data_IF_222124766909
#
_entry.id   IF_222124766909
#
_cell.length_a   1.000
_cell.length_b   1.000
_cell.length_c   1.000
_cell.angle_alpha   90.00
_cell.angle_beta   90.00
_cell.angle_gamma   90.00
#
_symmetry.space_group_name_H-M   'P 1'
#
loop_
_entity.id
_entity.type
_entity.pdbx_description
1 polymer ?
#
# COMPACT_ATOMS: atom_id res chain seq x y z
N UNK A 1 32.96 41.78 -38.71
CA UNK A 1 32.32 41.14 -40.29
C UNK A 1 31.09 40.40 -39.62
N UNK A 2 29.83 41.45 -39.80
CA UNK A 2 28.64 40.79 -39.24
C UNK A 2 28.04 39.95 -40.36
N UNK A 3 27.75 38.52 -41.02
CA UNK A 3 27.54 37.97 -41.71
C UNK A 3 28.10 36.75 -42.56
N UNK A 4 29.73 36.89 -42.15
CA UNK A 4 30.16 35.57 -42.34
C UNK A 4 30.29 34.18 -41.69
N UNK A 5 30.44 33.58 -42.14
CA UNK A 5 30.27 31.48 -41.62
C UNK A 5 31.22 31.82 -39.74
N UNK A 6 31.96 32.49 -40.02
CA UNK A 6 33.05 32.75 -38.37
C UNK A 6 32.20 33.32 -37.51
N UNK A 7 31.49 33.98 -38.14
CA UNK A 7 30.63 35.17 -37.21
C UNK A 7 28.83 33.87 -36.40
N UNK A 8 28.57 33.02 -38.08
CA UNK A 8 27.51 32.35 -36.89
C UNK A 8 28.26 30.96 -36.24
N UNK A 9 29.40 31.07 -36.53
CA UNK A 9 30.43 29.36 -35.61
C UNK A 9 30.54 30.63 -34.43
N UNK A 10 30.85 31.18 -34.40
CA UNK A 10 30.59 31.92 -32.91
C UNK A 10 29.77 32.32 -32.21
N UNK A 11 28.77 32.57 -33.33
CA UNK A 11 27.09 32.27 -32.02
C UNK A 11 26.71 31.29 -31.73
N UNK A 12 27.05 29.80 -32.74
CA UNK A 12 25.95 28.54 -31.90
C UNK A 12 27.41 28.06 -31.10
N UNK A 13 28.57 28.26 -31.15
CA UNK A 13 29.54 28.37 -29.94
C UNK A 13 28.66 28.58 -28.62
N UNK A 14 28.59 30.27 -28.92
CA UNK A 14 28.31 30.92 -27.69
C UNK A 14 27.48 30.16 -27.42
N UNK A 15 26.14 30.02 -28.27
CA UNK A 15 25.11 29.19 -27.62
C UNK A 15 25.47 28.10 -26.85
N UNK A 16 26.14 27.03 -27.36
CA UNK A 16 26.16 25.90 -26.78
C UNK A 16 27.09 26.40 -25.31
N UNK A 17 27.84 26.87 -25.09
CA UNK A 17 28.42 28.00 -23.79
C UNK A 17 27.52 28.22 -22.90
N UNK A 18 26.10 29.12 -23.15
CA UNK A 18 25.55 29.54 -22.57
C UNK A 18 24.23 28.50 -21.99
N UNK A 19 23.96 27.14 -23.00
CA UNK A 19 23.29 26.06 -22.75
C UNK A 19 24.21 25.46 -21.07
N UNK A 20 25.69 24.92 -21.40
CA UNK A 20 25.90 24.21 -20.59
C UNK A 20 26.28 25.03 -19.12
N UNK A 21 26.09 26.64 -19.16
CA UNK A 21 26.11 27.42 -17.94
C UNK A 21 24.76 27.23 -17.67
N UNK A 22 23.65 26.89 -18.41
CA UNK A 22 22.30 27.08 -17.96
C UNK A 22 21.95 28.52 -17.30
N UNK A 23 22.70 29.69 -18.80
CA UNK A 23 22.38 30.68 -18.64
C UNK A 23 21.73 31.64 -20.24
N UNK A 24 20.70 30.57 -20.54
CA UNK A 24 20.07 30.86 -21.79
C UNK A 24 19.75 32.39 -22.27
N UNK A 25 18.83 32.78 -21.17
CA UNK A 25 18.53 34.40 -20.73
C UNK A 25 19.90 35.03 -21.46
N UNK A 26 20.55 35.31 -21.20
CA UNK A 26 21.98 36.09 -20.66
C UNK A 26 22.53 36.07 -22.63
N UNK A 27 21.85 34.69 -23.32
CA UNK A 27 22.39 33.69 -24.77
C UNK A 27 21.16 34.91 -25.53
N UNK A 28 20.18 34.86 -24.98
CA UNK A 28 18.89 35.58 -25.99
C UNK A 28 19.14 36.99 -25.68
N UNK A 29 19.36 37.70 -24.52
CA UNK A 29 19.62 39.32 -24.39
C UNK A 29 21.13 39.69 -25.07
N UNK A 30 21.99 38.54 -25.07
CA UNK A 30 23.14 38.84 -25.83
C UNK A 30 22.88 39.11 -27.57
N UNK A 31 22.22 37.68 -27.69
CA UNK A 31 21.90 38.20 -29.76
C UNK A 31 20.62 38.92 -29.99
N UNK A 32 19.89 39.95 -29.06
CA UNK A 32 19.36 40.89 -29.39
C UNK A 32 20.32 42.00 -29.93
N UNK A 33 21.15 42.11 -28.74
CA UNK A 33 22.01 43.23 -29.34
C UNK A 33 23.14 43.11 -30.86
N UNK A 34 22.63 41.86 -31.62
CA UNK A 34 23.39 41.73 -32.83
C UNK A 34 22.52 42.04 -33.82
N UNK A 35 22.51 43.17 -34.32
CA UNK A 35 21.62 43.97 -35.82
C UNK A 35 21.24 42.38 -36.56
N UNK A 36 22.08 41.71 -36.67
CA UNK A 36 22.21 40.45 -38.19
C UNK A 36 21.53 39.14 -37.80
N UNK A 37 20.90 38.71 -36.22
CA UNK A 37 20.99 38.02 -35.53
C UNK A 37 19.98 37.98 -35.36
N UNK A 38 18.56 37.46 -35.38
CA UNK A 38 17.05 36.89 -34.22
C UNK A 38 17.36 35.50 -33.54
N UNK A 39 16.93 35.70 -32.58
CA UNK A 39 16.18 34.83 -31.73
C UNK A 39 15.09 34.17 -32.10
N UNK A 40 14.58 32.97 -32.29
CA UNK A 40 12.93 32.94 -32.96
C UNK A 40 12.69 32.05 -31.30
N UNK A 41 11.14 32.52 -30.93
CA UNK A 41 10.79 31.66 -29.90
C UNK A 41 10.72 30.03 -29.70
N UNK A 42 10.85 29.84 -30.61
CA UNK A 42 11.22 28.31 -31.15
C UNK A 42 12.77 28.07 -30.72
N UNK A 43 13.44 28.07 -31.18
CA UNK A 43 14.61 28.77 -30.75
C UNK A 43 15.27 28.65 -29.36
N UNK A 44 14.38 29.30 -28.56
CA UNK A 44 14.39 29.67 -26.98
C UNK A 44 13.93 28.77 -26.19
N UNK A 45 12.61 28.11 -26.37
CA UNK A 45 12.32 27.21 -26.10
C UNK A 45 13.26 26.28 -26.45
N UNK A 46 13.69 25.77 -27.33
CA UNK A 46 14.94 24.34 -27.18
C UNK A 46 15.98 24.41 -26.58
N UNK A 47 16.68 26.07 -26.59
CA UNK A 47 17.68 25.70 -25.76
C UNK A 47 17.76 26.25 -24.29
N UNK A 48 16.36 26.21 -23.87
CA UNK A 48 16.27 26.60 -22.73
C UNK A 48 15.52 24.93 -21.79
N UNK A 49 15.15 24.24 -22.93
CA UNK A 49 15.07 22.91 -22.10
C UNK A 49 15.93 22.09 -22.21
N UNK A 50 17.10 22.32 -23.22
CA UNK A 50 18.04 21.52 -23.58
C UNK A 50 18.87 22.52 -22.19
N UNK A 51 19.03 23.47 -22.04
CA UNK A 51 19.74 24.12 -21.01
C UNK A 51 19.57 22.64 -19.57
N UNK A 52 17.94 22.97 -19.33
CA UNK A 52 17.43 21.86 -17.95
C UNK A 52 17.86 20.72 -18.37
N UNK A 53 17.89 19.98 -19.45
CA UNK A 53 17.64 18.12 -19.40
C UNK A 53 19.78 18.14 -19.47
N UNK A 54 20.64 19.22 -19.76
CA UNK A 54 21.89 18.90 -20.19
C UNK A 54 22.48 19.15 -18.35
N UNK A 55 21.51 19.70 -17.39
CA UNK A 55 21.93 19.69 -15.60
C UNK A 55 21.13 18.29 -15.45
N UNK A 56 20.27 18.10 -15.66
CA UNK A 56 19.80 16.59 -15.44
C UNK A 56 20.84 15.80 -15.55
N UNK A 57 21.14 15.61 -16.90
CA UNK A 57 22.23 14.53 -17.04
C UNK A 57 23.53 14.60 -16.62
N UNK A 58 24.15 15.93 -16.64
CA UNK A 58 25.07 16.12 -15.09
C UNK A 58 24.73 15.57 -14.20
N UNK A 59 23.85 15.36 -13.57
CA UNK A 59 23.18 15.25 -12.20
C UNK A 59 23.38 16.36 -11.24
N UNK A 60 22.84 17.51 -11.83
CA UNK A 60 22.94 18.72 -10.73
C UNK A 60 21.90 19.55 -10.52
N UNK A 61 21.14 17.94 -9.41
CA UNK A 61 19.48 18.03 -9.21
C UNK A 61 18.59 19.61 -9.20
N UNK A 62 20.01 20.15 -8.57
CA UNK A 62 19.18 21.58 -7.59
C UNK A 62 18.86 22.54 -8.91
N UNK A 63 19.91 22.83 -9.79
CA UNK A 63 19.84 23.34 -10.69
C UNK A 63 19.00 23.10 -12.21
N UNK A 64 19.01 21.71 -12.14
CA UNK A 64 17.72 21.40 -13.13
C UNK A 64 16.62 21.51 -12.64
N UNK A 65 16.22 21.62 -11.62
CA UNK A 65 14.74 21.84 -11.06
C UNK A 65 14.81 22.99 -11.01
N UNK A 66 15.64 23.98 -10.49
CA UNK A 66 15.39 25.68 -11.63
C UNK A 66 15.08 25.78 -12.85
N UNK A 67 15.58 25.22 -13.59
CA UNK A 67 15.84 25.33 -14.98
C UNK A 67 14.46 24.66 -15.60
N UNK A 68 14.08 23.60 -15.09
CA UNK A 68 13.01 22.96 -15.47
C UNK A 68 11.73 24.07 -14.92
N UNK A 69 11.50 24.48 -13.88
CA UNK A 69 10.67 25.33 -13.00
C UNK A 69 10.98 26.38 -14.07
N UNK A 70 11.72 27.34 -14.56
CA UNK A 70 11.52 28.21 -15.29
C UNK A 70 11.26 27.97 -16.49
N UNK A 71 11.67 26.70 -17.20
CA UNK A 71 10.85 26.56 -18.51
C UNK A 71 9.53 26.33 -18.17
N UNK A 72 8.89 25.56 -17.26
CA UNK A 72 7.93 25.57 -17.79
C UNK A 72 6.96 26.94 -17.23
N UNK A 73 7.50 27.51 -16.72
CA UNK A 73 6.62 29.03 -16.33
C UNK A 73 6.71 29.73 -17.94
N UNK A 74 7.48 29.59 -18.25
CA UNK A 74 7.78 30.53 -19.57
C UNK A 74 7.00 29.98 -20.98
N UNK A 75 7.26 28.87 -21.07
CA UNK A 75 6.89 27.99 -22.52
C UNK A 75 6.09 26.84 -21.68
N UNK A 76 4.55 27.53 -21.58
CA UNK A 76 3.51 26.76 -21.03
C UNK A 76 2.50 25.98 -22.54
N UNK A 77 2.80 26.22 -23.79
CA UNK A 77 2.71 25.41 -24.47
C UNK A 77 4.14 25.02 -25.39
N UNK A 78 5.05 25.08 -25.17
CA UNK A 78 6.58 24.65 -25.17
C UNK A 78 6.32 23.32 -26.12
N UNK A 79 7.44 22.86 -26.88
CA UNK A 79 7.30 21.66 -27.37
C UNK A 79 7.89 20.63 -26.74
N UNK A 80 8.74 20.69 -25.45
CA UNK A 80 9.04 20.13 -24.89
C UNK A 80 8.55 20.04 -23.45
N UNK A 81 7.26 20.58 -23.34
CA UNK A 81 6.42 20.77 -21.76
C UNK A 81 6.53 19.18 -21.35
N UNK A 82 6.28 18.46 -21.41
CA UNK A 82 5.63 16.69 -21.42
C UNK A 82 7.38 16.49 -20.65
N UNK A 83 8.19 16.91 -21.76
CA UNK A 83 9.34 15.72 -21.01
C UNK A 83 9.82 16.62 -19.61
N UNK A 84 9.27 17.60 -19.73
CA UNK A 84 9.97 18.77 -18.86
C UNK A 84 9.14 18.58 -17.20
N UNK A 85 7.68 18.39 -17.48
CA UNK A 85 7.15 17.98 -16.29
C UNK A 85 7.74 16.20 -16.00
N UNK A 86 7.85 15.43 -16.77
CA UNK A 86 8.55 14.13 -16.21
C UNK A 86 9.36 14.09 -16.16
N UNK A 87 10.82 15.27 -16.22
CA UNK A 87 11.85 14.69 -15.49
C UNK A 87 12.06 15.77 -14.07
N UNK A 88 11.44 16.90 -14.18
CA UNK A 88 11.02 17.34 -12.87
C UNK A 88 10.34 16.35 -11.84
N UNK A 89 9.16 15.85 -12.08
CA UNK A 89 8.59 14.74 -11.48
C UNK A 89 9.83 14.16 -10.95
N UNK A 90 10.36 13.10 -11.81
CA UNK A 90 11.67 12.23 -10.80
C UNK A 90 12.64 12.90 -10.39
N UNK A 91 12.82 14.45 -10.99
CA UNK A 91 14.18 15.18 -9.67
C UNK A 91 13.38 14.83 -8.17
N UNK A 92 11.84 15.27 -8.32
CA UNK A 92 11.18 16.05 -6.83
C UNK A 92 11.14 14.46 -6.35
N UNK A 93 11.24 13.74 -7.05
CA UNK A 93 10.59 11.81 -6.78
C UNK A 93 11.82 11.43 -5.75
N UNK A 94 12.85 11.32 -6.75
CA UNK A 94 14.78 10.88 -6.28
C UNK A 94 14.93 11.71 -5.11
N UNK A 95 14.40 13.27 -5.26
CA UNK A 95 15.00 13.81 -3.58
C UNK A 95 13.75 13.82 -2.54
N UNK A 96 12.61 12.49 -2.54
CA UNK A 96 11.90 12.42 -1.41
C UNK A 96 10.57 13.81 -1.11
N UNK A 97 10.70 14.20 -2.30
CA UNK A 97 9.84 15.65 -2.23
C UNK A 97 8.21 15.31 -3.09
N UNK A 98 7.87 13.86 -2.51
CA UNK A 98 6.71 13.56 -3.44
C UNK A 98 5.75 14.58 -3.49
N UNK A 99 4.94 15.49 -2.36
CA UNK A 99 4.07 16.27 -2.95
C UNK A 99 4.06 17.33 -3.88
N UNK A 100 5.47 17.35 -4.21
CA UNK A 100 5.96 18.39 -5.30
C UNK A 100 6.03 17.57 -7.02
N UNK A 101 6.87 16.15 -6.52
CA UNK A 101 6.43 15.43 -7.98
C UNK A 101 5.03 14.87 -8.37
N UNK A 102 3.79 15.01 -7.40
CA UNK A 102 2.89 14.66 -7.81
C UNK A 102 2.19 15.12 -9.16
N UNK A 103 2.24 16.68 -8.63
CA UNK A 103 1.35 17.43 -10.02
C UNK A 103 2.18 17.20 -10.97
N UNK A 104 3.10 17.12 -11.16
CA UNK A 104 3.84 16.62 -12.48
C UNK A 104 3.73 15.49 -13.28
N UNK A 105 3.59 14.67 -12.51
CA UNK A 105 3.14 13.36 -12.70
C UNK A 105 1.87 13.57 -12.99
N UNK A 106 0.76 14.05 -12.58
CA UNK A 106 -0.66 14.19 -13.02
C UNK A 106 -0.36 14.95 -14.52
N UNK A 107 0.27 15.92 -14.59
CA UNK A 107 0.50 16.65 -15.85
C UNK A 107 0.76 15.40 -17.20
N UNK A 108 1.88 15.32 -16.45
CA UNK A 108 2.06 13.77 -17.51
C UNK A 108 1.16 12.78 -18.13
N UNK A 109 0.23 12.10 -17.40
CA UNK A 109 -0.53 10.70 -17.43
C UNK A 109 -1.97 11.32 -17.64
N UNK A 110 -2.16 13.07 -17.54
CA UNK A 110 -3.67 13.73 -17.98
C UNK A 110 -3.33 13.75 -20.18
N UNK A 111 -2.42 14.17 -20.41
CA UNK A 111 -2.34 13.77 -21.85
C UNK A 111 -2.87 12.34 -22.70
N UNK A 112 -2.97 12.91 -23.64
CA UNK A 112 -2.65 11.68 -24.76
C UNK A 112 -1.49 10.61 -24.39
N UNK A 113 -2.33 9.43 -24.19
CA UNK A 113 -1.03 8.09 -23.84
C UNK A 113 0.40 8.23 -25.11
N UNK A 114 1.21 8.13 -23.97
CA UNK A 114 2.64 8.54 -24.94
C UNK A 114 3.95 7.82 -23.55
N UNK A 115 5.15 7.64 -23.61
CA UNK A 115 6.04 6.80 -23.53
C UNK A 115 6.16 7.37 -22.07
N UNK A 116 5.78 8.52 -21.37
CA UNK A 116 5.89 8.94 -19.99
C UNK A 116 4.78 8.45 -19.04
N UNK A 117 3.25 8.06 -19.98
CA UNK A 117 2.22 7.65 -19.72
C UNK A 117 2.39 6.59 -18.15
N UNK A 118 2.96 5.01 -18.67
CA UNK A 118 3.11 4.45 -18.03
C UNK A 118 3.85 4.28 -16.57
N UNK A 119 5.38 4.83 -16.71
CA UNK A 119 6.57 5.61 -15.56
C UNK A 119 5.72 6.57 -14.59
N UNK A 120 4.65 7.49 -15.13
CA UNK A 120 4.07 8.23 -14.62
C UNK A 120 2.84 7.89 -13.29
N UNK A 121 2.42 7.27 -14.35
CA UNK A 121 1.21 6.07 -13.47
C UNK A 121 1.68 5.63 -12.53
N UNK A 122 2.69 4.39 -12.80
CA UNK A 122 3.21 3.81 -11.38
C UNK A 122 3.49 4.64 -10.35
N UNK A 123 4.44 5.79 -10.64
CA UNK A 123 5.19 6.51 -9.29
C UNK A 123 3.81 7.39 -8.90
N UNK A 124 3.03 8.12 -9.85
CA UNK A 124 1.88 8.49 -8.81
C UNK A 124 0.92 7.45 -8.19
N UNK A 125 0.46 6.41 -8.30
CA UNK A 125 0.51 5.62 -7.79
C UNK A 125 1.17 5.46 -6.38
N UNK A 126 2.42 4.94 -6.77
CA UNK A 126 3.24 4.85 -5.13
C UNK A 126 3.14 5.64 -4.51
N UNK A 127 3.12 7.11 -5.29
CA UNK A 127 2.97 8.46 -3.86
C UNK A 127 1.79 7.95 -3.02
N UNK A 128 0.61 8.07 -3.60
CA UNK A 128 -1.03 7.88 -3.48
C UNK A 128 -1.30 6.88 -2.26
N UNK A 129 -0.55 5.95 -2.34
CA UNK A 129 -0.77 4.16 -1.76
C UNK A 129 0.30 4.72 -0.49
N UNK A 130 1.49 5.63 -0.75
CA UNK A 130 2.42 5.91 0.58
C UNK A 130 1.36 6.94 1.23
N UNK A 131 1.03 7.62 0.85
CA UNK A 131 0.15 9.08 1.61
C UNK A 131 -1.20 7.82 1.87
N UNK A 132 -1.45 6.97 1.68
CA UNK A 132 -3.14 6.11 2.26
C UNK A 132 -3.99 7.19 1.66
N UNK A 133 -4.28 7.94 0.40
CA UNK A 133 -4.90 8.23 -0.30
C UNK A 133 -5.57 7.43 -1.16
N UNK A 134 -6.57 6.36 -1.31
CA UNK A 134 -6.71 5.35 -1.41
C UNK A 134 -7.82 5.49 -2.43
N UNK A 135 -8.50 6.70 -2.46
CA UNK A 135 -9.60 7.32 -3.42
C UNK A 135 -9.06 7.56 -4.56
N UNK A 136 -8.18 8.45 -4.40
CA UNK A 136 -7.31 8.80 -5.70
C UNK A 136 -6.07 7.68 -6.12
N UNK A 137 -5.49 6.43 -5.39
CA UNK A 137 -4.76 5.58 -5.92
C UNK A 137 -5.52 4.93 -6.88
N UNK A 138 -6.81 4.53 -6.73
CA UNK A 138 -7.89 3.55 -7.48
C UNK A 138 -7.46 3.73 -8.78
N UNK A 139 -7.96 4.69 -9.54
CA UNK A 139 -8.22 5.20 -11.19
C UNK A 139 -6.98 5.44 -11.59
N UNK A 140 -5.35 5.68 -10.84
CA UNK A 140 -4.36 5.36 -11.44
C UNK A 140 -3.75 3.95 -11.32
N UNK A 141 -4.21 3.29 -10.50
CA UNK A 141 -3.76 1.31 -10.63
C UNK A 141 -4.54 0.96 -11.80
N UNK A 142 -6.12 1.50 -11.43
CA UNK A 142 -6.80 0.68 -12.78
C UNK A 142 -6.28 1.25 -14.14
N UNK A 143 -5.80 2.31 -14.32
CA UNK A 143 -5.50 2.53 -15.87
C UNK A 143 -4.13 2.16 -15.75
N UNK A 144 -3.15 1.46 -14.78
CA UNK A 144 -2.01 1.41 -15.22
C UNK A 144 -1.98 -0.13 -15.46
N UNK A 145 -3.36 -0.74 -14.82
CA UNK A 145 -3.61 -2.06 -15.21
C UNK A 145 -3.50 -2.39 -16.79
N UNK A 146 -4.78 -1.31 -17.24
CA UNK A 146 -5.04 -1.84 -18.22
C UNK A 146 -4.18 -0.85 -19.40
N UNK A 147 -3.23 -0.36 -19.21
CA UNK A 147 -1.96 0.49 -19.96
C UNK A 147 -0.99 0.22 -20.16
N UNK A 148 -0.36 -0.50 -19.01
CA UNK A 148 0.70 -0.82 -19.22
C UNK A 148 1.16 -2.55 -20.05
N UNK A 149 2.38 -2.39 -20.65
CA UNK A 149 2.86 -3.28 -21.45
C UNK A 149 3.62 -3.79 -20.59
N UNK A 150 3.90 -3.65 -19.66
CA UNK A 150 4.90 -4.59 -18.58
C UNK A 150 4.31 -5.21 -17.85
N UNK A 151 4.41 -6.56 -17.72
CA UNK A 151 3.60 -7.66 -17.09
C UNK A 151 3.62 -7.58 -15.37
N UNK A 152 5.40 -6.59 -14.97
CA UNK A 152 5.51 -6.61 -13.68
C UNK A 152 4.35 -5.21 -13.23
N UNK A 153 4.49 -4.59 -14.23
CA UNK A 153 3.80 -3.42 -13.48
C UNK A 153 2.19 -3.73 -13.34
N UNK A 154 1.54 -4.14 -14.17
CA UNK A 154 0.08 -5.07 -14.55
C UNK A 154 0.07 -5.87 -12.98
N UNK A 155 1.28 -6.50 -12.74
CA UNK A 155 0.80 -7.17 -11.34
C UNK A 155 1.06 -5.86 -9.85
N UNK A 156 1.94 -5.04 -10.29
CA UNK A 156 1.79 -4.21 -8.87
C UNK A 156 0.64 -3.30 -9.31
N UNK A 157 -0.25 -3.20 -10.55
CA UNK A 157 -1.54 -2.46 -9.82
C UNK A 157 -2.48 -3.72 -9.38
N UNK A 158 -3.07 -5.12 -10.14
CA UNK A 158 -3.62 -5.65 -9.86
C UNK A 158 -3.78 -6.04 -8.27
N UNK A 159 -2.06 -6.51 -7.58
CA UNK A 159 -2.02 -6.82 -6.04
C UNK A 159 -1.93 -5.20 -5.29
N UNK A 160 -1.70 -4.30 -5.63
CA UNK A 160 -2.38 -2.97 -4.99
C UNK A 160 -3.70 -2.79 -5.15
N UNK A 161 -4.67 -2.88 -6.71
CA UNK A 161 -6.20 -2.61 -6.66
C UNK A 161 -6.80 -3.25 -5.56
N UNK A 162 -6.21 -5.24 -5.74
CA UNK A 162 -6.80 -5.98 -4.30
C UNK A 162 -6.32 -5.41 -3.06
N UNK A 163 -5.39 -4.73 -2.37
CA UNK A 163 -4.80 -4.16 -1.19
C UNK A 163 -6.08 -2.52 -0.92
N UNK A 164 -6.23 -2.22 -2.10
CA UNK A 164 -7.01 -0.29 -2.19
C UNK A 164 -8.27 -1.10 -2.05
N UNK A 165 -9.07 -1.89 -2.48
CA UNK A 165 -10.42 -2.43 -2.31
C UNK A 165 -10.68 -3.18 -1.19
N UNK A 166 -9.87 -3.49 -0.80
CA UNK A 166 -9.92 -4.38 1.20
C UNK A 166 -10.11 -2.65 2.01
N UNK A 167 -9.14 -1.84 1.97
CA UNK A 167 -8.98 -0.61 2.64
C UNK A 167 -9.83 0.25 2.06
N UNK A 168 -10.40 0.51 1.28
CA UNK A 168 -12.19 1.03 0.90
C UNK A 168 -13.11 0.30 1.33
N UNK A 169 -13.20 -1.27 2.17
CA UNK A 169 -14.09 -1.78 2.35
C UNK A 169 -15.18 -2.34 1.15
N UNK A 170 -14.59 -2.12 -0.19
CA UNK A 170 -14.93 -3.06 -0.85
C UNK A 170 -14.63 -4.24 -1.44
N UNK A 171 -15.04 -5.21 -0.39
CA UNK A 171 -14.71 -6.62 0.33
C UNK A 171 -15.38 -7.78 -1.37
N UNK A 172 -15.99 -7.17 -2.27
CA UNK A 172 -16.15 -7.94 -3.16
C UNK A 172 -15.24 -7.77 -4.35
N UNK A 173 -14.88 -6.25 -4.35
CA UNK A 173 -13.64 -5.86 -5.45
C UNK A 173 -13.01 -6.81 -5.11
N UNK A 174 -12.44 -6.73 -3.56
CA UNK A 174 -10.76 -7.09 -2.99
C UNK A 174 -10.45 -8.53 -3.62
N UNK A 175 -11.70 -9.17 -3.06
CA UNK A 175 -11.67 -10.83 -3.78
C UNK A 175 -11.52 -11.32 -4.99
N UNK A 176 -12.46 -10.44 -5.42
CA UNK A 176 -12.18 -10.60 -7.42
C UNK A 176 -11.20 -10.37 -7.63
N UNK A 177 -10.17 -9.19 -7.75
CA UNK A 177 -8.50 -8.55 -7.89
C UNK A 177 -7.95 -10.23 -7.12
N UNK A 178 -8.27 -10.51 -6.20
CA UNK A 178 -6.98 -11.54 -5.58
C UNK A 178 -7.09 -12.91 -5.66
N UNK A 179 -8.49 -13.28 -6.53
CA UNK A 179 -8.56 -14.62 -7.54
C UNK A 179 -8.23 -14.20 -8.22
N UNK A 180 -7.81 -12.92 -9.50
CA UNK A 180 -7.89 -13.02 -10.60
C UNK A 180 -5.81 -13.27 -10.64
N UNK A 181 -5.39 -12.82 -9.20
CA UNK A 181 -3.97 -12.67 -9.16
C UNK A 181 -3.61 -14.59 -8.77
N UNK A 182 -4.27 -15.12 -7.99
CA UNK A 182 -4.34 -16.34 -7.96
C UNK A 182 -4.30 -17.45 -9.18
N UNK A 183 -5.38 -17.09 -10.45
CA UNK A 183 -5.41 -17.38 -11.67
C UNK A 183 -3.75 -17.76 -12.25
N UNK A 184 -2.91 -16.78 -12.19
CA UNK A 184 -2.03 -17.33 -12.87
C UNK A 184 -0.63 -17.57 -12.23
N UNK A 185 -0.49 -18.58 -12.31
CA UNK A 185 0.36 -20.02 -11.72
C UNK A 185 1.74 -19.56 -11.79
N UNK A 186 2.45 -18.07 -12.53
CA UNK A 186 3.73 -17.50 -12.32
C UNK A 186 3.91 -16.94 -10.96
N UNK A 187 2.64 -16.11 -10.18
CA UNK A 187 2.90 -15.48 -9.61
C UNK A 187 3.58 -16.07 -8.03
N UNK A 188 4.49 -15.26 -7.79
CA UNK A 188 5.24 -15.93 -6.36
C UNK A 188 4.35 -16.15 -5.33
N UNK A 189 5.07 -17.06 -4.21
CA UNK A 189 4.44 -17.38 -2.91
C UNK A 189 4.05 -16.21 -2.17
N UNK A 190 4.95 -14.88 -1.93
CA UNK A 190 4.67 -13.97 -1.33
C UNK A 190 3.22 -13.33 -1.68
N UNK A 191 3.33 -12.78 -2.86
CA UNK A 191 1.55 -12.38 -3.59
C UNK A 191 0.75 -12.93 -3.55
N UNK A 192 0.60 -14.84 -3.55
CA UNK A 192 -0.37 -15.85 -3.08
C UNK A 192 -0.84 -15.71 -2.05
N UNK A 193 0.15 -15.58 -0.85
CA UNK A 193 0.16 -15.42 0.51
C UNK A 193 -0.88 -13.84 0.76
N UNK A 194 -0.36 -12.56 0.28
CA UNK A 194 -0.89 -12.12 -0.02
C UNK A 194 -2.87 -11.80 -0.52
N UNK A 195 -2.79 -12.51 -1.53
CA UNK A 195 -3.83 -12.80 -2.34
C UNK A 195 -5.24 -13.24 -1.22
N UNK A 196 -4.28 -14.66 -0.53
CA UNK A 196 -5.40 -15.77 0.20
C UNK A 196 -5.88 -15.18 1.49
N UNK A 197 -4.95 -14.11 2.29
CA UNK A 197 -5.06 -13.40 3.43
C UNK A 197 -5.93 -12.32 3.26
N UNK A 198 -6.22 -11.95 2.09
CA UNK A 198 -7.42 -10.50 1.57
C UNK A 198 -8.63 -11.25 1.53
N UNK A 199 -8.39 -12.50 0.50
CA UNK A 199 -9.55 -13.09 0.52
C UNK A 199 -10.23 -13.88 1.60
N UNK A 200 -9.77 -14.58 2.77
CA UNK A 200 -9.97 -14.69 4.11
C UNK A 200 -10.37 -13.51 5.12
N UNK A 201 -9.81 -12.55 4.86
CA UNK A 201 -10.22 -11.26 5.89
C UNK A 201 -11.80 -10.50 5.10
N UNK A 202 -11.50 -10.54 3.54
CA UNK A 202 -12.90 -10.06 2.61
C UNK A 202 -13.77 -10.92 3.82
N UNK A 203 -13.88 -11.97 2.93
CA UNK A 203 -14.63 -13.16 3.55
C UNK A 203 -15.29 -13.37 4.37
N UNK A 204 -14.24 -13.05 5.48
CA UNK A 204 -14.90 -12.94 6.80
C UNK A 204 -15.71 -11.87 7.55
N UNK A 205 -15.44 -10.47 6.61
CA UNK A 205 -16.28 -9.20 6.73
C UNK A 205 -17.76 -9.07 5.76
N UNK A 206 -18.29 -9.77 4.69
CA UNK A 206 -19.26 -10.26 4.28
C UNK A 206 -19.92 -11.29 4.95
N UNK A 207 -19.41 -11.95 5.85
CA UNK A 207 -20.08 -13.47 6.30
C UNK A 207 -20.33 -14.29 5.99
N UNK A 208 -19.20 -14.59 4.55
CA UNK A 208 -18.83 -15.42 3.96
C UNK A 208 -17.68 -16.57 4.80
N UNK A 209 -18.24 -17.06 5.30
CA UNK A 209 -17.62 -18.47 5.97
C UNK A 209 -16.82 -19.68 5.44
N UNK A 210 -17.62 -19.83 4.25
CA UNK A 210 -17.43 -20.90 3.72
C UNK A 210 -16.37 -20.39 2.54
N UNK A 211 -16.29 -19.09 1.90
CA UNK A 211 -15.05 -18.75 1.62
C UNK A 211 -13.77 -18.57 2.23
N UNK A 212 -13.82 -17.83 3.77
CA UNK A 212 -12.91 -17.57 4.74
C UNK A 212 -12.15 -18.69 5.32
N UNK A 213 -13.16 -19.91 5.71
CA UNK A 213 -12.59 -21.18 5.82
C UNK A 213 -11.38 -21.99 4.93
N UNK A 214 -11.94 -21.49 3.13
CA UNK A 214 -10.84 -22.34 2.31
C UNK A 214 -9.74 -21.10 2.19
N UNK A 215 -9.80 -20.08 2.58
CA UNK A 215 -8.88 -19.14 2.55
C UNK A 215 -7.64 -19.37 3.50
N UNK A 216 -7.96 -19.29 4.69
CA UNK A 216 -7.24 -19.37 5.82
C UNK A 216 -6.66 -20.70 5.63
N UNK A 217 -7.66 -22.04 5.32
CA UNK A 217 -6.60 -23.12 4.78
C UNK A 217 -5.65 -23.14 4.18
N UNK A 218 -5.43 -22.44 3.02
CA UNK A 218 -4.02 -22.25 2.07
C UNK A 218 -3.35 -21.04 2.72
N UNK A 219 -3.96 -20.42 3.49
CA UNK A 219 -2.42 -18.76 4.19
C UNK A 219 -1.87 -19.94 4.83
N UNK A 220 -2.59 -21.12 5.67
CA UNK A 220 -1.93 -21.96 6.78
C UNK A 220 -0.43 -22.98 6.13
N UNK A 221 -0.97 -23.04 4.53
CA UNK A 221 0.06 -23.93 3.67
C UNK A 221 1.00 -22.92 3.66
N UNK A 222 1.18 -22.00 3.35
CA UNK A 222 2.27 -21.22 2.33
C UNK A 222 2.75 -19.78 3.09
N UNK A 223 1.68 -19.43 4.39
CA UNK A 223 2.46 -18.03 5.21
C UNK A 223 3.28 -18.49 6.13
N UNK A 224 3.60 -17.45 6.46
CA UNK A 224 4.93 -17.67 8.04
C UNK A 224 4.62 -16.96 8.53
N UNK A 225 5.29 -16.07 9.90
CA UNK A 225 5.16 -14.89 10.76
C UNK A 225 3.53 -14.57 10.81
N UNK A 226 2.93 -13.41 11.18
CA UNK A 226 1.97 -12.72 11.28
C UNK A 226 0.41 -13.53 10.62
N UNK A 227 0.46 -13.70 8.87
CA UNK A 227 -0.28 -14.26 8.50
C UNK A 227 -0.39 -15.55 8.93
N UNK A 228 0.50 -16.13 9.70
CA UNK A 228 0.67 -17.68 9.60
C UNK A 228 -0.15 -17.71 11.44
N UNK A 229 -0.11 -17.44 12.05
CA UNK A 229 -0.73 -16.54 13.54
C UNK A 229 -1.91 -16.23 13.37
N UNK A 230 -2.43 -15.66 12.56
CA UNK A 230 -3.85 -15.52 11.91
C UNK A 230 -4.48 -16.58 11.67
N UNK A 231 -4.09 -17.31 10.36
CA UNK A 231 -4.34 -18.45 10.31
C UNK A 231 -4.79 -19.77 10.85
N UNK A 232 -3.63 -19.95 11.77
CA UNK A 232 -3.60 -20.82 13.18
C UNK A 232 -4.87 -20.38 14.25
N UNK A 233 -4.43 -19.13 14.64
CA UNK A 233 -6.05 -18.89 15.36
C UNK A 233 -7.52 -19.25 14.54
N UNK A 234 -7.59 -18.60 12.88
CA UNK A 234 -8.74 -18.78 12.63
C UNK A 234 -9.58 -20.47 12.02
N UNK A 235 -8.08 -21.06 12.69
CA UNK A 235 -8.31 -22.35 11.93
C UNK A 235 -9.06 -23.15 13.37
N UNK A 236 -8.55 -22.96 14.89
CA UNK A 236 -8.82 -22.88 16.18
C UNK A 236 -10.32 -22.48 16.69
N UNK A 237 -10.64 -20.60 15.73
CA UNK A 237 -12.03 -20.55 16.12
C UNK A 237 -12.85 -21.42 14.94
N UNK A 238 -12.51 -21.77 14.07
CA UNK A 238 -14.01 -22.19 12.86
C UNK A 238 -13.92 -23.58 14.02
N UNK A 239 -13.05 -24.84 14.01
CA UNK A 239 -13.46 -25.88 14.75
C UNK A 239 -14.05 -25.68 16.10
N UNK A 240 -14.30 -24.33 17.13
CA UNK A 240 -14.68 -24.01 18.06
C UNK A 240 -16.45 -23.55 18.17
N UNK A 241 -15.96 -22.92 16.67
CA UNK A 241 -17.58 -23.19 15.79
C UNK A 241 -18.25 -24.43 15.70
N UNK A 242 -17.59 -25.19 15.11
CA UNK A 242 -17.93 -26.40 14.79
C UNK A 242 -17.93 -27.51 15.87
N UNK A 243 -18.15 -27.13 16.97
CA UNK A 243 -18.31 -27.81 17.92
C UNK A 243 -17.12 -28.67 18.50
N UNK A 244 -16.39 -28.83 18.29
CA UNK A 244 -15.11 -29.60 17.97
C UNK A 244 -13.55 -28.93 18.75
N UNK A 245 -14.80 -29.32 20.46
CA UNK A 245 -13.88 -28.49 21.36
C UNK A 245 -12.26 -28.55 21.57
N UNK A 246 -12.07 -30.12 22.03
CA UNK A 246 -10.69 -30.51 22.09
C UNK A 246 -9.66 -30.02 20.78
N UNK A 247 -10.18 -30.31 19.82
CA UNK A 247 -9.40 -29.94 18.22
C UNK A 247 -9.23 -28.66 18.14
N UNK A 248 -10.06 -27.71 18.64
CA UNK A 248 -9.76 -26.33 18.68
C UNK A 248 -8.63 -26.38 19.72
N UNK A 249 -8.70 -26.44 20.98
CA UNK A 249 -7.11 -26.59 21.73
C UNK A 249 -6.33 -26.60 21.53
N UNK A 250 -6.25 -28.04 20.73
CA UNK A 250 -5.06 -28.60 20.46
C UNK A 250 -4.43 -27.45 18.79
N UNK A 251 -5.19 -26.57 18.53
CA UNK A 251 -5.35 -25.57 17.04
C UNK A 251 -4.56 -24.49 17.99
N UNK A 252 -5.10 -23.76 19.39
CA UNK A 252 -4.55 -23.14 19.99
C UNK A 252 -3.23 -23.25 20.80
N UNK A 253 -3.19 -24.52 21.16
CA UNK A 253 -1.85 -24.75 21.89
C UNK A 253 -0.46 -25.13 20.52
N UNK A 254 -0.61 -25.46 19.63
CA UNK A 254 -0.27 -24.82 18.25
C UNK A 254 0.31 -23.46 17.94
N UNK A 255 -0.99 -22.84 18.07
CA UNK A 255 -0.77 -21.35 17.96
C UNK A 255 0.45 -20.67 18.71
N UNK A 256 0.06 -20.98 20.47
CA UNK A 256 0.80 -20.60 21.13
C UNK A 256 2.69 -21.13 21.34
N UNK A 257 2.27 -22.40 20.97
CA UNK A 257 3.76 -22.94 20.39
C UNK A 257 4.73 -22.45 19.41
N UNK A 258 4.09 -22.14 17.96
CA UNK A 258 4.81 -22.30 16.88
C UNK A 258 4.82 -20.72 16.66
N UNK A 259 3.89 -19.68 17.17
CA UNK A 259 3.81 -18.26 17.01
C UNK A 259 4.15 -17.50 18.13
N UNK A 260 4.53 -17.65 19.36
CA UNK A 260 4.91 -17.10 20.57
C UNK A 260 5.07 -15.72 20.49
N UNK A 261 5.63 -15.25 19.16
CA UNK A 261 5.87 -13.61 19.00
C UNK A 261 4.31 -12.72 18.70
N UNK A 262 3.09 -13.93 18.10
CA UNK A 262 2.42 -12.71 17.81
C UNK A 262 1.61 -12.85 18.86
N UNK A 263 1.70 -12.18 19.97
CA UNK A 263 0.89 -12.24 21.50
C UNK A 263 -0.68 -11.77 21.11
N UNK A 264 -1.23 -10.90 20.35
CA UNK A 264 -2.26 -10.56 19.43
C UNK A 264 -3.20 -11.95 19.54
N UNK A 265 -2.43 -12.55 18.17
CA UNK A 265 -3.36 -14.08 18.30
C UNK A 265 -3.34 -15.22 18.99
N UNK A 266 -2.20 -15.29 19.94
CA UNK A 266 -2.44 -16.10 20.71
C UNK A 266 -3.19 -15.88 22.47
N UNK A 267 -3.05 -14.73 22.53
CA UNK A 267 -4.19 -13.90 23.67
C UNK A 267 -5.93 -14.24 23.22
N UNK A 268 -6.17 -14.08 21.51
CA UNK A 268 -7.40 -14.08 20.79
C UNK A 268 -7.67 -15.87 21.30
N UNK A 269 -6.59 -16.51 20.78
CA UNK A 269 -6.46 -18.08 21.06
C UNK A 269 -6.93 -18.40 22.26
N UNK A 270 -5.90 -17.86 23.11
CA UNK A 270 -6.26 -17.96 24.85
C UNK A 270 -7.79 -17.87 25.52
N UNK A 271 -8.58 -17.45 24.35
CA UNK A 271 -10.51 -16.67 24.90
C UNK A 271 -10.65 -17.91 24.47
N UNK A 272 -10.58 -18.34 23.12
CA UNK A 272 -11.38 -19.06 22.60
C UNK A 272 -11.35 -20.75 23.07
N UNK A 273 -10.09 -21.22 23.97
CA UNK A 273 -9.62 -22.03 24.32
C UNK A 273 -10.33 -22.22 25.69
N UNK A 274 -10.75 -20.94 26.49
CA UNK A 274 -11.51 -20.83 27.49
C UNK A 274 -13.24 -21.01 27.20
N UNK A 275 -13.50 -20.35 26.24
CA UNK A 275 -14.90 -20.65 25.78
C UNK A 275 -14.92 -22.50 25.43
N UNK A 276 -13.68 -23.09 24.73
CA UNK A 276 -13.96 -24.29 25.11
C UNK A 276 -13.80 -25.33 26.04
N UNK A 277 -13.31 -25.10 26.84
CA UNK A 277 -12.91 -25.69 28.26
C UNK A 277 -14.30 -25.52 29.37
N UNK A 278 -15.19 -24.21 28.75
CA UNK A 278 -16.35 -24.06 29.42
C UNK A 278 -17.70 -25.05 28.98
N UNK A 279 -17.37 -25.25 27.47
CA UNK A 279 -18.51 -25.81 26.16
C UNK A 279 -17.86 -27.52 26.83
N UNK A 280 -16.78 -27.36 27.42
CA UNK A 280 -16.33 -28.98 27.71
C UNK A 280 -16.79 -29.26 29.22
N UNK A 281 -17.73 -28.30 29.87
CA UNK A 281 -18.03 -28.43 31.20
C UNK A 281 -16.79 -28.26 32.60
N UNK A 282 -15.60 -28.07 32.07
CA UNK A 282 -14.22 -27.52 32.55
C UNK A 282 -14.31 -25.86 32.98
N UNK A 283 -15.04 -25.85 33.64
CA UNK A 283 -15.10 -23.99 34.44
C UNK A 283 -13.99 -23.43 35.27
N UNK A 284 -13.25 -24.46 35.67
CA UNK A 284 -11.58 -24.42 36.25
C UNK A 284 -10.95 -23.96 35.46
N UNK A 285 -10.99 -24.77 34.38
CA UNK A 285 -9.63 -24.27 33.48
C UNK A 285 -9.83 -23.02 32.47
N UNK A 286 -11.32 -22.68 32.04
CA UNK A 286 -12.08 -21.38 31.75
C UNK A 286 -11.70 -20.44 32.34
N UNK A 287 -12.40 -20.28 33.80
CA UNK A 287 -11.44 -19.27 34.54
C UNK A 287 -10.37 -18.77 34.49
N UNK A 288 -9.43 -19.99 34.89
CA UNK A 288 -8.20 -19.49 34.97
C UNK A 288 -7.24 -19.24 33.83
N UNK A 289 -7.66 -19.39 32.71
CA UNK A 289 -6.87 -18.71 31.22
C UNK A 289 -7.65 -17.71 30.98
N UNK A 290 -8.80 -17.30 31.52
CA UNK A 290 -9.32 -15.70 31.45
C UNK A 290 -8.78 -15.14 32.16
N UNK A 291 -8.39 -15.63 33.54
CA UNK A 291 -7.78 -14.37 34.44
C UNK A 291 -6.04 -14.44 34.02
N UNK A 292 -5.68 -15.33 33.46
CA UNK A 292 -4.34 -15.23 32.84
C UNK A 292 -4.16 -14.38 31.42
N UNK A 293 -5.47 -14.07 31.04
CA UNK A 293 -5.10 -13.14 29.29
C UNK A 293 -5.13 -11.86 30.61
N UNK A 294 -6.09 -11.55 31.25
CA UNK A 294 -6.22 -10.40 31.76
C UNK A 294 -5.48 -9.61 32.14
N UNK A 295 -4.55 -10.81 33.46
CA UNK A 295 -3.07 -10.29 34.07
C UNK A 295 -2.06 -10.14 32.97
N UNK A 296 -1.71 -10.98 32.02
CA UNK A 296 -0.40 -11.13 31.55
C UNK A 296 -0.71 -10.36 29.24
N UNK A 297 -1.56 -9.63 29.19
CA UNK A 297 -2.02 -9.44 27.65
C UNK A 297 -2.39 -7.95 27.64
N UNK A 298 -2.22 -7.26 28.65
CA UNK A 298 -2.65 -5.67 29.38
C UNK A 298 -1.98 -4.58 28.35
N UNK A 299 -1.35 -4.95 26.99
CA UNK A 299 -1.39 -4.46 25.79
C UNK A 299 -2.14 -4.22 24.81
N UNK A 300 -3.44 -5.38 25.14
CA UNK A 300 -4.37 -5.36 24.37
C UNK A 300 -5.77 -5.10 24.85
N UNK A 301 -6.01 -3.72 25.12
CA UNK A 301 -6.96 -3.58 26.17
C UNK A 301 -8.25 -4.09 25.29
N UNK A 302 -8.70 -4.43 24.40
CA UNK A 302 -9.79 -4.97 23.73
C UNK A 302 -9.89 -6.37 23.90
N UNK A 303 -8.95 -7.25 24.06
CA UNK A 303 -9.06 -8.42 24.37
C UNK A 303 -8.75 -8.82 25.93
N UNK A 304 -8.29 -7.88 26.87
CA UNK A 304 -8.55 -8.33 28.39
C UNK A 304 -9.65 -7.42 28.65
N UNK A 305 -10.72 -7.06 27.68
CA UNK A 305 -12.00 -6.47 28.15
C UNK A 305 -12.83 -7.79 27.43
N UNK A 306 -12.84 -8.36 26.48
CA UNK A 306 -12.95 -9.53 25.76
C UNK A 306 -13.41 -10.15 27.29
N UNK A 307 -11.86 -10.72 27.91
CA UNK A 307 -12.02 -11.76 28.67
C UNK A 307 -12.50 -11.50 29.78
N UNK A 308 -12.91 -10.05 30.42
CA UNK A 308 -12.89 -9.98 31.63
C UNK A 308 -14.76 -10.15 31.23
N UNK A 309 -15.33 -9.96 30.30
CA UNK A 309 -16.68 -9.68 29.99
C UNK A 309 -17.14 -11.44 30.14
N UNK A 310 -16.28 -12.18 29.48
CA UNK A 310 -16.42 -14.09 29.21
C UNK A 310 -16.46 -14.34 31.08
N UNK A 311 -15.26 -13.69 31.59
CA UNK A 311 -14.83 -14.06 32.97
C UNK A 311 -16.35 -13.71 34.11
N UNK A 312 -16.77 -12.76 34.20
CA UNK A 312 -17.55 -12.13 34.26
C UNK A 312 -19.52 -12.72 34.62
N UNK A 313 -19.42 -13.26 33.29
CA UNK A 313 -20.46 -14.12 32.82
C UNK A 313 -20.42 -15.37 33.32
N UNK A 314 -19.32 -16.12 33.83
CA UNK A 314 -19.14 -17.34 34.45
C UNK A 314 -19.45 -17.37 35.62
N UNK A 315 -18.86 -16.20 36.21
CA UNK A 315 -19.10 -15.69 38.05
C UNK A 315 -20.73 -15.67 38.29
N UNK A 316 -21.29 -15.62 37.19
CA UNK A 316 -22.93 -15.11 37.43
C UNK A 316 -23.76 -16.19 37.53
N UNK A 317 -23.05 -16.85 36.17
CA UNK A 317 -23.87 -18.04 36.09
C UNK A 317 -23.76 -19.01 37.10
N UNK A 318 -22.50 -19.15 37.80
CA UNK A 318 -22.00 -19.90 39.09
C UNK A 318 -22.89 -19.56 40.00
N UNK A 319 -22.77 -17.86 40.42
CA UNK A 319 -23.96 -17.76 41.72
C UNK A 319 -25.32 -17.55 41.51
N UNK A 320 -25.83 -17.99 40.62
CA UNK A 320 -26.97 -18.09 40.27
C UNK A 320 -27.41 -19.56 40.41
N UNK A 321 -26.74 -20.57 40.09
CA UNK A 321 -26.42 -21.85 40.31
C UNK A 321 -26.74 -22.46 41.81
N UNK A 322 -25.35 -21.75 42.60
CA UNK A 322 -25.46 -21.64 43.64
C UNK A 322 -26.32 -21.49 44.70
N UNK A 323 -27.18 -20.05 44.14
CA UNK A 323 -28.76 -19.73 45.03
C UNK A 323 -29.79 -20.72 44.73
N UNK A 324 -30.13 -21.39 43.27
CA UNK A 324 -30.74 -22.18 43.22
C UNK A 324 -30.83 -23.34 44.23
N UNK A 325 -29.63 -23.86 44.54
CA UNK A 325 -29.54 -25.54 45.28
C UNK A 325 -29.93 -24.45 46.60
N UNK A 326 -29.47 -23.76 47.37
CA UNK A 326 -29.79 -23.45 48.30
C UNK A 326 -31.29 -23.04 48.63
N UNK A 327 -32.17 -22.08 47.45
CA UNK A 327 -33.57 -22.64 47.55
C UNK A 327 -34.42 -24.00 47.72
N UNK A 328 -33.94 -24.58 46.81
CA UNK A 328 -34.07 -26.10 46.75
C UNK A 328 -33.80 -27.22 48.26
N UNK A 329 -32.84 -26.59 48.94
CA UNK A 329 -32.38 -27.33 50.15
C UNK A 329 -33.38 -26.27 51.34
N UNK A 330 -33.96 -25.64 51.07
CA UNK A 330 -34.58 -24.87 51.99
C UNK A 330 -36.54 -25.80 52.07
N UNK A 331 -36.78 -25.89 50.91
CA UNK A 331 -37.91 -26.57 50.65
C UNK A 331 -38.27 -27.68 50.73
N UNK A 332 -37.07 -28.36 51.45
CA UNK A 332 -36.97 -29.93 51.40
C UNK A 332 -36.89 -30.33 53.25
N UNK A 333 -36.61 -29.06 54.52
CA UNK A 333 -37.21 -29.41 55.41
C UNK A 333 -38.52 -29.05 55.98
#
# INVERSE_FOLDING_TARGET
YPSTPEAFQAISTSRSIYIDLGQVENYAAWVQTLEYVGVTDTELDEATYEAAEKQYLDNNTAKAIDLFNGYIARFSAGKYLLKAHFYLAELYYKSELSENALPHYTFVYEQSTNEFTEPALLKASEITLASKTFETALPLLSRLELESKSPQNRLYAQSNLMKTYFQLEDYDSAIRYAERILENSKTDAYIKSDAYIIIARAAMKINNETKARAAYAQVKTIATWEMGAEAQYFEAYFKHLDGTHESSNESVQVLIKKFSSYKYYASKGLIIMAKNFLALNDVFQATYILENVIQNFTEFPEITAEAQVELDRIKTEAAKTNASIEVDSENEN
#
